data_IF_083208156650
#
_entry.id   IF_083208156650
#
_cell.length_a   1.000
_cell.length_b   1.000
_cell.length_c   1.000
_cell.angle_alpha   90.00
_cell.angle_beta   90.00
_cell.angle_gamma   90.00
#
_symmetry.space_group_name_H-M   'P 1'
#
loop_
_entity.id
_entity.type
_entity.pdbx_description
1 polymer ?
#
# COMPACT_ATOMS: atom_id res chain seq x y z
N UNK A 1 -2.10 -0.31 -7.20
CA UNK A 1 -1.58 -0.60 -8.22
C UNK A 1 -1.37 0.60 -9.32
N UNK A 2 -2.69 1.06 -9.89
CA UNK A 2 -2.53 1.89 -10.85
C UNK A 2 -2.52 3.38 -10.30
N UNK A 3 -2.33 4.51 -9.13
CA UNK A 3 -1.60 5.22 -8.52
C UNK A 3 -0.35 5.41 -8.70
N UNK A 4 0.21 3.83 -9.13
CA UNK A 4 2.08 3.73 -8.95
C UNK A 4 2.16 3.19 -10.84
N UNK A 5 1.36 3.44 -11.84
CA UNK A 5 1.68 2.89 -12.93
C UNK A 5 2.68 3.74 -13.76
N UNK A 6 2.98 4.38 -13.60
CA UNK A 6 4.24 4.95 -13.96
C UNK A 6 5.38 5.28 -13.05
N UNK A 7 5.36 4.90 -11.64
CA UNK A 7 6.19 5.48 -10.45
C UNK A 7 7.52 4.09 -10.66
N UNK A 8 8.50 4.50 -10.23
CA UNK A 8 9.51 3.20 -10.27
C UNK A 8 8.76 1.91 -9.62
N UNK A 9 9.44 0.60 -9.73
CA UNK A 9 9.20 -0.52 -9.24
C UNK A 9 8.35 -0.69 -8.31
N UNK A 10 7.03 -1.07 -7.79
CA UNK A 10 6.57 -1.25 -6.93
C UNK A 10 5.53 -2.36 -6.99
N UNK A 11 5.22 -2.87 -5.70
CA UNK A 11 4.99 -3.98 -5.11
C UNK A 11 4.31 -4.01 -4.38
N UNK A 12 2.56 -4.63 -4.15
CA UNK A 12 1.70 -4.62 -3.19
C UNK A 12 1.46 -5.96 -3.08
N UNK A 13 0.92 -6.04 -1.78
CA UNK A 13 0.64 -7.68 -1.16
C UNK A 13 -0.86 -7.37 -0.70
N UNK A 14 -2.04 -7.93 -0.72
CA UNK A 14 -3.11 -7.51 -0.07
C UNK A 14 -3.52 -8.67 0.53
N UNK A 15 -4.30 -8.56 1.54
CA UNK A 15 -5.58 -9.46 2.11
C UNK A 15 -6.47 -8.71 2.73
N UNK A 16 -7.80 -9.60 2.07
CA UNK A 16 -9.21 -8.71 2.07
C UNK A 16 -9.83 -7.55 1.81
N UNK A 17 -9.08 -7.35 0.76
CA UNK A 17 -8.98 -5.63 -0.48
C UNK A 17 -8.22 -4.81 0.95
N UNK A 18 -7.38 -5.12 1.50
CA UNK A 18 -6.43 -3.89 2.48
C UNK A 18 -4.56 -4.25 1.67
N UNK A 19 -4.09 -3.58 1.75
CA UNK A 19 -2.84 -3.68 1.86
C UNK A 19 -2.09 -3.83 3.26
N UNK A 20 -1.35 -5.42 3.34
CA UNK A 20 -0.85 -5.33 4.46
C UNK A 20 0.74 -5.04 4.10
N UNK A 21 0.99 -5.25 2.79
CA UNK A 21 2.63 -5.14 2.47
C UNK A 21 2.50 -4.23 1.35
N UNK A 22 3.61 -2.64 1.34
CA UNK A 22 3.83 -1.96 -0.17
C UNK A 22 5.21 -1.40 0.03
N UNK A 23 5.56 -1.64 -1.19
CA UNK A 23 6.93 -0.92 -1.30
C UNK A 23 7.50 -0.55 -2.63
N UNK A 24 7.79 0.76 -2.84
CA UNK A 24 8.50 1.26 -3.91
C UNK A 24 10.36 0.95 -4.01
N UNK A 25 11.51 0.40 -4.50
CA UNK A 25 12.14 0.47 -4.53
C UNK A 25 13.20 0.29 -6.48
N UNK A 26 14.57 0.88 -6.45
CA UNK A 26 15.01 0.57 -7.83
C UNK A 26 14.95 -1.13 -8.63
N UNK A 27 14.64 -1.94 -7.62
CA UNK A 27 13.93 -3.37 -8.46
C UNK A 27 12.96 -3.87 -8.11
N UNK A 28 12.55 -4.60 -8.84
CA UNK A 28 11.14 -5.20 -8.11
C UNK A 28 11.01 -6.36 -7.40
N UNK A 29 12.84 -6.93 -7.12
CA UNK A 29 12.80 -7.77 -6.52
C UNK A 29 13.32 -7.42 -4.62
N UNK A 30 13.63 -6.10 -4.77
CA UNK A 30 13.93 -5.14 -3.46
C UNK A 30 12.58 -4.74 -3.02
N UNK A 31 11.26 -4.44 -4.49
CA UNK A 31 10.14 -3.82 -3.87
C UNK A 31 9.61 -4.96 -3.45
N UNK A 32 9.45 -6.33 -3.37
CA UNK A 32 8.77 -7.49 -3.09
C UNK A 32 9.10 -7.44 -1.70
N UNK A 33 10.14 -8.00 -1.70
CA UNK A 33 11.15 -8.45 -0.36
C UNK A 33 10.58 -7.09 0.75
N UNK A 34 10.83 -5.64 0.80
CA UNK A 34 10.08 -4.93 1.55
C UNK A 34 8.72 -5.18 1.29
N UNK A 35 8.11 -5.44 0.35
CA UNK A 35 6.74 -5.15 0.92
C UNK A 35 6.48 -6.63 1.65
N UNK A 36 7.12 -7.24 1.49
CA UNK A 36 6.47 -8.71 2.59
C UNK A 36 7.31 -8.63 4.04
N UNK A 37 7.94 -8.10 4.14
CA UNK A 37 8.42 -7.59 5.51
C UNK A 37 7.51 -6.67 6.18
N UNK A 38 6.80 -6.26 5.45
CA UNK A 38 5.34 -5.09 5.91
C UNK A 38 4.79 -5.97 7.35
N UNK A 39 4.29 -6.98 6.49
CA UNK A 39 3.24 -8.15 7.92
C UNK A 39 3.53 -9.54 6.91
N UNK A 40 4.25 -9.98 6.74
CA UNK A 40 4.94 -11.40 6.19
C UNK A 40 3.59 -12.08 6.64
N UNK A 41 2.98 -12.04 7.78
CA UNK A 41 1.85 -13.15 8.19
C UNK A 41 0.67 -13.23 7.66
N UNK A 42 0.18 -11.88 7.33
CA UNK A 42 -0.69 -11.80 6.41
C UNK A 42 -0.61 -11.94 5.21
N UNK A 43 0.44 -11.66 4.41
CA UNK A 43 1.07 -12.20 3.14
C UNK A 43 0.59 -13.55 2.94
N UNK A 44 0.86 -14.44 3.90
CA UNK A 44 0.63 -15.62 3.25
C UNK A 44 -1.00 -15.92 2.93
N UNK A 45 -1.06 -16.22 2.08
CA UNK A 45 -2.64 -16.51 1.07
C UNK A 45 -2.92 -15.11 0.43
N UNK A 46 -2.17 -14.31 0.38
CA UNK A 46 -2.70 -12.91 -0.33
C UNK A 46 -2.21 -12.77 -2.06
N UNK A 47 -3.04 -11.95 -2.00
CA UNK A 47 -2.80 -11.33 -3.77
C UNK A 47 -1.90 -10.48 -3.89
N UNK A 48 -0.96 -10.92 -4.37
CA UNK A 48 0.39 -10.11 -4.69
C UNK A 48 0.26 -9.28 -6.60
N UNK A 49 0.75 -7.60 -6.09
CA UNK A 49 0.82 -7.22 -6.98
C UNK A 49 1.38 -6.43 -7.66
N UNK A 50 2.60 -6.15 -8.68
CA UNK A 50 3.55 -5.69 -9.49
C UNK A 50 2.66 -4.58 -10.65
N UNK A 51 3.54 -3.23 -10.19
CA UNK A 51 3.68 -2.64 -11.44
C UNK A 51 4.21 -2.60 -12.81
N UNK A 52 5.09 -3.81 -12.41
CA UNK A 52 6.16 -3.77 -13.34
C UNK A 52 6.22 -5.30 -13.56
N UNK A 53 7.18 -5.38 -14.96
CA UNK A 53 7.18 -6.59 -15.24
C UNK A 53 7.94 -7.96 -14.45
N UNK A 54 7.55 -8.80 -14.08
CA UNK A 54 8.04 -10.23 -13.18
C UNK A 54 9.02 -11.01 -13.78
N UNK A 55 9.94 -10.46 -13.25
CA UNK A 55 11.85 -10.89 -13.73
C UNK A 55 11.90 -12.75 -12.87
N UNK A 56 12.57 -13.47 -12.99
CA UNK A 56 13.28 -14.22 -12.49
C UNK A 56 13.47 -14.09 -10.74
N UNK A 57 14.40 -12.92 -10.45
CA UNK A 57 14.37 -13.06 -9.19
C UNK A 57 13.46 -12.75 -8.51
N UNK A 58 12.50 -11.86 -8.57
CA UNK A 58 11.23 -11.39 -8.28
C UNK A 58 10.98 -12.83 -7.92
N UNK A 59 10.22 -13.50 -8.78
CA UNK A 59 9.61 -15.34 -9.31
C UNK A 59 9.96 -15.95 -8.18
N UNK A 60 11.11 -16.22 -8.00
CA UNK A 60 11.96 -17.18 -6.93
C UNK A 60 11.51 -16.63 -5.77
N UNK A 61 11.69 -15.43 -4.76
CA UNK A 61 11.25 -14.73 -4.41
C UNK A 61 9.66 -15.22 -3.52
N UNK A 62 8.95 -14.93 -4.71
CA UNK A 62 7.78 -14.97 -4.55
C UNK A 62 7.38 -16.79 -4.12
N UNK A 63 8.35 -17.35 -5.13
CA UNK A 63 7.50 -18.75 -5.02
C UNK A 63 8.06 -19.55 -3.94
N UNK A 64 8.55 -18.53 -2.56
CA UNK A 64 8.97 -19.42 -1.56
C UNK A 64 7.71 -19.08 -0.48
N UNK A 65 6.91 -18.28 -1.01
CA UNK A 65 6.14 -17.95 0.25
C UNK A 65 4.48 -18.09 -0.79
N UNK A 66 3.96 -18.78 -0.15
CA UNK A 66 2.19 -19.24 -0.28
C UNK A 66 1.55 -17.86 -0.75
N UNK A 67 0.66 -18.17 -1.44
CA UNK A 67 0.13 -16.78 -2.24
C UNK A 67 -0.83 -17.37 -3.24
N UNK A 68 -2.47 -17.03 -3.55
CA UNK A 68 -3.60 -17.71 -4.11
C UNK A 68 -3.02 -16.79 -5.49
N UNK A 69 -3.16 -15.07 -5.58
CA UNK A 69 -2.87 -14.54 -7.00
C UNK A 69 -1.35 -14.07 -6.60
N UNK A 70 -0.96 -13.75 -8.20
CA UNK A 70 -0.08 -12.86 -8.43
C UNK A 70 -0.61 -12.00 -9.81
N UNK A 71 -0.36 -11.03 -9.64
CA UNK A 71 -0.79 -9.89 -11.04
C UNK A 71 -0.01 -9.04 -11.14
N UNK A 72 0.44 -9.10 -12.91
CA UNK A 72 1.07 -7.77 -12.79
C UNK A 72 1.17 -7.51 -14.67
N UNK A 73 1.84 -6.14 -14.92
CA UNK A 73 1.71 -6.23 -16.39
C UNK A 73 2.22 -6.90 -17.36
N UNK A 74 3.21 -8.00 -17.15
CA UNK A 74 3.78 -8.91 -17.72
C UNK A 74 4.64 -9.86 -17.11
N UNK A 75 4.93 -11.11 -17.12
CA UNK A 75 5.93 -11.36 -16.73
C UNK A 75 6.98 -12.16 -17.76
N UNK A 76 8.19 -12.45 -17.17
CA UNK A 76 9.66 -13.24 -17.98
C UNK A 76 8.65 -14.71 -18.00
N UNK A 77 9.48 -15.48 -19.59
CA UNK A 77 9.19 -16.63 -19.78
C UNK A 77 9.56 -17.43 -18.91
N UNK A 78 10.71 -17.50 -18.27
CA UNK A 78 11.14 -17.90 -17.21
C UNK A 78 10.50 -17.86 -15.54
N UNK A 79 10.37 -16.55 -15.61
CA UNK A 79 9.54 -15.98 -14.22
C UNK A 79 8.15 -17.02 -14.32
N UNK A 80 7.20 -16.72 -15.85
CA UNK A 80 6.15 -17.51 -15.84
C UNK A 80 6.19 -19.56 -15.37
N UNK A 81 7.14 -19.99 -15.58
CA UNK A 81 7.63 -21.13 -15.64
C UNK A 81 7.60 -21.82 -13.76
N UNK A 82 8.84 -20.48 -13.17
CA UNK A 82 8.65 -20.66 -12.06
C UNK A 82 6.99 -20.29 -11.07
N UNK A 83 6.51 -19.35 -11.41
CA UNK A 83 5.65 -19.13 -10.77
C UNK A 83 4.43 -20.23 -10.72
N UNK A 84 4.48 -21.12 -12.19
CA UNK A 84 3.61 -22.45 -12.23
C UNK A 84 3.54 -23.25 -11.67
N UNK A 85 4.70 -23.59 -11.09
CA UNK A 85 4.86 -24.92 -9.77
C UNK A 85 4.27 -24.69 -8.95
N UNK A 86 3.46 -24.19 -8.64
CA UNK A 86 2.44 -23.53 -7.74
C UNK A 86 1.14 -24.21 -8.63
N UNK A 87 0.13 -25.53 -8.54
CA UNK A 87 -0.82 -25.87 -9.08
C UNK A 87 -2.06 -25.09 -8.81
N UNK A 88 -2.18 -24.70 -7.90
CA UNK A 88 -3.07 -23.75 -7.61
C UNK A 88 -3.15 -22.32 -7.37
N UNK A 89 -1.68 -21.51 -7.78
CA UNK A 89 -1.95 -20.06 -7.96
C UNK A 89 -2.37 -19.68 -9.29
N UNK A 90 -2.99 -18.70 -8.95
CA UNK A 90 -3.56 -17.83 -10.13
C UNK A 90 -2.85 -16.65 -11.15
N UNK A 91 -2.28 -16.57 -11.91
CA UNK A 91 -1.39 -15.56 -12.55
C UNK A 91 -2.19 -14.76 -13.51
N UNK A 92 -2.18 -13.62 -13.24
CA UNK A 92 -2.98 -12.52 -13.71
C UNK A 92 -1.87 -11.55 -14.81
N UNK A 93 -2.38 -10.98 -16.06
CA UNK A 93 -1.38 -10.32 -16.46
C UNK A 93 -2.58 -9.09 -16.67
N UNK A 94 -2.25 -7.57 -16.48
CA UNK A 94 -2.68 -6.51 -16.11
C UNK A 94 -2.72 -5.73 -17.67
N UNK A 95 -3.55 -5.92 -18.39
CA UNK A 95 -3.81 -5.08 -19.39
C UNK A 95 -4.74 -3.49 -19.43
N UNK A 96 -4.24 -2.47 -20.33
CA UNK A 96 -4.63 -1.33 -20.37
C UNK A 96 -6.01 -0.97 -20.88
N UNK A 97 -6.76 -0.84 -19.91
CA UNK A 97 -8.66 -0.73 -20.48
C UNK A 97 -8.98 0.46 -19.98
N UNK A 98 -9.47 1.44 -20.84
CA UNK A 98 -10.57 2.28 -19.96
C UNK A 98 -11.20 1.52 -19.17
N UNK A 99 -11.19 2.51 -17.87
CA UNK A 99 -11.95 2.17 -16.43
C UNK A 99 -13.07 2.95 -16.27
N UNK A 100 -14.43 2.53 -15.76
CA UNK A 100 -15.74 3.31 -15.67
C UNK A 100 -15.13 4.22 -14.74
N UNK A 101 -15.81 5.46 -15.13
CA UNK A 101 -15.67 6.88 -15.01
C UNK A 101 -16.65 6.69 -13.22
N UNK A 102 -17.92 5.83 -12.92
CA UNK A 102 -18.71 5.80 -12.04
C UNK A 102 -18.39 4.47 -10.67
N UNK A 103 -18.29 4.19 -9.65
CA UNK A 103 -18.27 3.42 -8.72
C UNK A 103 -20.39 3.06 -8.13
N UNK A 104 -20.19 1.82 -9.10
CA UNK A 104 -21.47 1.25 -8.34
C UNK A 104 -21.72 0.65 -7.24
N UNK A 105 -22.34 1.16 -6.04
CA UNK A 105 -22.45 0.04 -4.62
C UNK A 105 -24.17 -0.38 -4.73
N UNK A 106 -24.02 -1.79 -4.05
CA UNK A 106 -25.82 -2.18 -3.98
C UNK A 106 -25.87 -1.55 -2.73
N UNK A 107 -27.56 -1.22 -2.43
CA UNK A 107 -27.83 -1.10 -0.99
C UNK A 107 -29.54 -1.40 -0.80
N UNK A 108 -29.74 -1.37 0.14
CA UNK A 108 -31.51 -1.70 0.58
C UNK A 108 -31.94 -1.44 -0.96
N UNK A 109 -32.89 -2.00 -1.19
CA UNK A 109 -33.68 -1.52 -2.28
C UNK A 109 -33.48 -0.90 -3.67
N UNK A 110 -32.01 -0.98 -3.48
CA UNK A 110 -31.81 0.02 -4.89
C UNK A 110 -29.66 -0.31 -5.04
N UNK A 111 -29.46 0.71 -5.93
CA UNK A 111 -27.83 1.19 -5.77
C UNK A 111 -27.36 2.61 -5.78
N UNK A 112 -26.51 2.94 -5.12
CA UNK A 112 -25.73 4.51 -5.33
C UNK A 112 -25.06 4.34 -6.62
N UNK A 113 -24.64 4.93 -6.87
CA UNK A 113 -23.75 5.60 -8.29
C UNK A 113 -23.07 6.84 -7.87
N UNK A 114 -21.72 7.04 -7.87
CA UNK A 114 -21.06 7.97 -7.62
C UNK A 114 -19.75 7.99 -8.49
N UNK A 115 -19.29 9.46 -9.17
CA UNK A 115 -18.33 9.45 -9.76
C UNK A 115 -16.66 8.37 -8.72
N UNK A 116 -15.74 8.67 -9.55
CA UNK A 116 -14.63 7.67 -9.24
C UNK A 116 -13.84 8.91 -8.72
N UNK A 117 -12.91 8.78 -7.62
CA UNK A 117 -12.73 9.44 -7.08
C UNK A 117 -10.94 9.34 -7.61
N UNK A 118 -10.76 9.99 -8.70
CA UNK A 118 -9.28 10.27 -9.58
C UNK A 118 -8.37 11.07 -9.22
N UNK A 119 -8.64 11.47 -8.09
CA UNK A 119 -7.92 12.69 -7.40
C UNK A 119 -6.50 12.28 -6.65
N UNK A 120 -5.20 12.66 -6.81
CA UNK A 120 -4.29 11.83 -6.23
C UNK A 120 -3.72 13.14 -5.74
N UNK A 121 -3.01 13.24 -4.82
CA UNK A 121 -2.83 14.57 -4.10
C UNK A 121 -0.84 14.74 -4.59
N UNK A 122 -0.57 16.00 -4.89
CA UNK A 122 0.69 16.17 -5.72
C UNK A 122 1.39 17.24 -4.40
N UNK A 123 2.97 17.33 -4.40
CA UNK A 123 3.79 18.25 -3.35
C UNK A 123 3.14 19.57 -3.24
N UNK A 124 2.27 19.77 -4.60
CA UNK A 124 1.65 21.21 -4.19
C UNK A 124 0.34 21.64 -3.76
N UNK A 125 -0.04 20.42 -3.20
CA UNK A 125 -1.42 20.38 -2.30
C UNK A 125 -0.92 20.27 -0.98
N UNK A 126 0.19 20.13 -0.60
CA UNK A 126 0.37 19.66 1.03
C UNK A 126 0.68 21.23 1.37
N UNK A 127 0.58 21.59 2.73
CA UNK A 127 0.69 22.69 3.35
C UNK A 127 1.53 22.61 4.83
N UNK A 128 2.87 22.78 4.83
CA UNK A 128 2.83 22.87 6.12
C UNK A 128 2.40 23.48 7.16
N UNK A 129 1.88 23.48 8.42
CA UNK A 129 0.72 23.40 9.58
C UNK A 129 1.56 23.50 10.82
N UNK A 130 2.70 23.44 10.51
CA UNK A 130 3.71 23.30 11.41
C UNK A 130 4.88 23.80 12.10
N UNK A 131 5.66 24.11 12.68
CA UNK A 131 6.90 24.58 12.99
C UNK A 131 7.92 24.16 12.57
N UNK A 132 8.33 23.23 12.01
CA UNK A 132 9.37 21.79 11.20
C UNK A 132 8.80 21.49 10.22
N UNK A 133 9.16 21.99 8.76
CA UNK A 133 8.50 21.91 7.71
C UNK A 133 9.51 20.20 7.22
N UNK A 134 8.67 19.37 6.51
CA UNK A 134 9.02 18.20 6.01
C UNK A 134 10.41 18.21 5.23
N UNK A 135 11.13 17.54 5.01
CA UNK A 135 12.40 16.92 4.17
C UNK A 135 11.56 16.32 2.32
N UNK A 136 12.48 16.93 1.98
CA UNK A 136 12.17 16.21 0.49
C UNK A 136 11.85 14.96 0.50
N UNK A 137 12.58 14.13 1.13
CA UNK A 137 12.25 12.52 1.25
C UNK A 137 10.82 12.58 2.11
N UNK A 138 10.86 12.99 3.41
CA UNK A 138 9.50 13.06 3.81
C UNK A 138 8.63 13.36 2.68
N UNK A 139 8.39 14.38 2.09
CA UNK A 139 7.36 15.01 1.24
C UNK A 139 7.24 13.84 -0.03
N UNK A 140 7.95 13.07 -0.34
CA UNK A 140 8.19 11.75 -1.53
C UNK A 140 7.59 10.79 -0.11
N UNK A 141 7.60 10.43 0.89
CA UNK A 141 6.98 9.40 1.91
C UNK A 141 5.68 9.82 2.20
N UNK A 142 5.20 11.04 2.27
CA UNK A 142 3.87 11.53 2.76
C UNK A 142 2.63 11.53 1.12
N UNK A 143 3.12 11.90 0.22
CA UNK A 143 2.85 11.38 -1.38
C UNK A 143 2.29 9.84 -1.25
N UNK A 144 3.46 8.99 -0.77
CA UNK A 144 3.83 7.50 -0.96
C UNK A 144 2.13 6.78 -0.19
N UNK A 145 2.58 7.26 1.24
CA UNK A 145 1.39 6.84 2.41
C UNK A 145 0.13 7.57 2.29
N UNK A 146 -0.34 8.74 1.49
CA UNK A 146 -1.57 9.52 1.13
C UNK A 146 -2.07 8.66 -0.13
N UNK A 147 -1.09 8.20 -0.87
CA UNK A 147 -1.47 7.25 -1.81
C UNK A 147 -1.52 5.73 -0.79
N UNK A 148 -1.71 4.75 -0.29
CA UNK A 148 -2.08 3.78 0.20
C UNK A 148 -3.25 4.18 1.37
N UNK A 149 -3.20 5.29 1.55
CA UNK A 149 -4.31 5.56 2.68
C UNK A 149 -5.91 5.62 1.97
N UNK A 150 -5.76 6.75 0.78
CA UNK A 150 -6.86 6.81 -0.23
C UNK A 150 -7.42 5.22 -0.65
N UNK A 151 -6.59 4.17 -0.58
CA UNK A 151 -7.30 3.20 -1.52
C UNK A 151 -7.63 1.98 0.07
N UNK A 152 -7.54 2.52 1.21
CA UNK A 152 -7.49 1.76 2.49
C UNK A 152 -9.18 1.81 2.87
N UNK A 153 -9.57 1.18 3.90
CA UNK A 153 -10.58 1.22 4.69
C UNK A 153 -11.02 2.02 5.56
N UNK A 154 -11.89 3.04 5.34
CA UNK A 154 -11.94 3.88 6.74
C UNK A 154 -12.10 3.66 8.33
N UNK A 155 -11.86 3.84 9.14
CA UNK A 155 -10.82 5.03 9.28
C UNK A 155 -9.50 4.17 9.02
N UNK A 156 -8.29 4.97 8.63
CA UNK A 156 -7.18 5.08 7.99
C UNK A 156 -6.30 5.48 8.56
N UNK A 157 -5.04 4.84 8.90
CA UNK A 157 -3.57 5.52 9.39
C UNK A 157 -2.78 4.82 8.46
N UNK A 158 -1.88 5.28 7.56
CA UNK A 158 -0.88 4.42 7.11
C UNK A 158 0.43 5.26 8.12
N UNK A 159 1.31 4.35 8.35
CA UNK A 159 2.71 4.74 8.42
C UNK A 159 3.41 3.77 7.41
N UNK A 160 4.76 5.17 7.23
CA UNK A 160 5.49 4.69 5.69
C UNK A 160 6.94 5.29 6.44
N UNK A 161 7.93 5.05 5.73
CA UNK A 161 9.14 5.34 5.73
C UNK A 161 9.88 5.08 4.49
N UNK A 162 10.74 5.85 3.87
CA UNK A 162 11.70 5.29 2.86
C UNK A 162 10.93 4.85 1.67
N UNK A 163 9.63 4.86 1.34
CA UNK A 163 8.59 4.50 0.46
C UNK A 163 8.22 3.13 0.25
N UNK A 164 8.28 2.96 1.81
CA UNK A 164 7.40 1.79 2.32
C UNK A 164 6.69 1.60 3.48
N UNK A 165 5.68 0.82 3.46
CA UNK A 165 4.44 0.66 4.05
C UNK A 165 5.20 0.18 5.28
N UNK A 166 5.31 0.94 6.56
CA UNK A 166 5.88 0.55 7.59
C UNK A 166 4.33 -0.26 8.36
N UNK A 167 3.09 0.29 8.76
CA UNK A 167 1.84 -0.73 9.43
C UNK A 167 0.69 0.33 8.57
N UNK A 168 -0.47 -0.03 8.65
CA UNK A 168 -1.25 0.42 8.91
C UNK A 168 -2.27 0.12 10.03
N UNK A 169 -3.06 0.86 10.35
CA UNK A 169 -4.34 0.87 11.19
C UNK A 169 -5.47 1.16 10.52
N UNK A 170 -6.63 0.15 9.78
CA UNK A 170 -7.52 0.21 9.10
C UNK A 170 -9.08 -0.32 9.94
N UNK A 171 -10.00 -0.01 9.13
CA UNK A 171 -11.70 -0.04 9.74
C UNK A 171 -11.92 -0.09 10.89
N UNK A 172 -11.27 0.51 11.40
CA UNK A 172 -11.73 0.96 13.29
C UNK A 172 -12.58 2.08 12.88
N UNK A 173 -13.69 2.47 14.21
CA UNK A 173 -14.67 2.90 14.55
C UNK A 173 -13.94 4.49 14.64
N UNK A 174 -12.74 4.59 15.44
CA UNK A 174 -11.83 5.67 16.08
C UNK A 174 -10.33 5.50 15.57
N UNK A 175 -10.52 6.55 14.89
CA UNK A 175 -8.64 7.22 14.16
C UNK A 175 -7.61 6.73 15.13
N UNK A 176 -8.11 7.18 16.61
CA UNK A 176 -6.91 6.59 17.93
C UNK A 176 -7.14 5.71 17.30
N UNK A 177 -7.36 4.16 17.98
CA UNK A 177 -7.41 2.71 17.48
C UNK A 177 -7.05 2.52 16.42
N UNK A 178 -6.99 2.87 14.95
CA UNK A 178 -6.62 2.84 14.09
C UNK A 178 -4.90 3.00 13.96
N UNK A 179 -5.01 4.49 14.83
CA UNK A 179 -3.24 4.94 14.96
C UNK A 179 -2.28 3.92 16.04
N UNK A 180 -2.99 3.40 17.15
CA UNK A 180 -2.21 2.31 18.30
C UNK A 180 -2.32 0.89 17.25
N UNK A 181 -3.01 0.71 16.80
CA UNK A 181 -3.00 -0.77 15.84
C UNK A 181 -1.93 -0.53 14.62
N UNK A 182 -1.78 0.49 14.08
CA UNK A 182 -0.61 0.70 13.57
C UNK A 182 1.02 1.23 13.76
N UNK A 183 1.06 1.53 15.34
CA UNK A 183 2.05 1.47 15.81
C UNK A 183 2.59 0.51 16.33
N UNK A 184 1.28 -0.64 17.22
CA UNK A 184 1.44 -1.91 17.65
C UNK A 184 1.97 -3.05 16.48
N UNK A 185 1.52 -3.21 15.33
CA UNK A 185 1.59 -3.69 14.11
C UNK A 185 3.57 -3.53 13.65
N UNK A 186 3.82 -2.09 13.62
CA UNK A 186 4.89 -1.82 13.59
C UNK A 186 6.36 -2.02 14.32
N UNK A 187 5.73 -2.30 15.49
CA UNK A 187 6.62 -2.53 16.24
C UNK A 187 6.81 -4.23 16.71
N UNK A 188 5.35 -4.81 15.95
CA UNK A 188 5.57 -6.39 16.12
C UNK A 188 6.65 -6.88 14.83
N UNK A 189 6.68 -5.99 13.59
CA UNK A 189 7.59 -6.51 13.00
C UNK A 189 8.86 -5.79 12.76
N UNK A 190 9.18 -4.91 13.90
CA UNK A 190 10.50 -4.13 14.47
C UNK A 190 10.70 -3.29 12.91
N UNK A 191 9.97 -2.29 12.83
CA UNK A 191 9.85 -1.54 11.95
C UNK A 191 10.07 0.26 12.68
N UNK A 192 11.20 0.51 12.68
CA UNK A 192 11.95 1.52 13.17
C UNK A 192 11.40 2.81 12.64
N UNK A 193 10.19 3.57 13.89
CA UNK A 193 9.40 5.16 13.27
C UNK A 193 9.96 5.84 13.20
N UNK A 194 11.24 5.82 13.95
CA UNK A 194 12.14 7.44 13.87
C UNK A 194 12.55 7.82 12.58
N UNK A 195 11.27 8.96 12.34
CA UNK A 195 11.43 9.89 11.03
C UNK A 195 10.56 9.40 10.40
N UNK A 196 9.84 8.49 10.33
CA UNK A 196 8.58 8.31 9.50
C UNK A 196 7.58 9.01 9.47
N UNK A 197 6.69 8.87 8.46
CA UNK A 197 5.72 9.80 8.07
C UNK A 197 4.05 8.69 8.56
N UNK A 198 3.36 9.59 8.35
CA UNK A 198 1.54 9.36 8.77
C UNK A 198 0.92 9.91 7.93
N UNK A 199 -0.27 9.53 7.63
CA UNK A 199 -1.09 9.79 6.30
C UNK A 199 -2.67 9.63 6.64
N UNK A 200 -3.42 10.26 7.20
CA UNK A 200 -5.02 9.74 7.24
C UNK A 200 -5.83 10.10 6.31
N UNK A 201 -6.97 9.42 5.88
CA UNK A 201 -7.97 9.58 5.21
C UNK A 201 -8.82 10.62 5.77
N UNK A 202 -8.95 11.25 6.81
CA UNK A 202 -10.02 12.22 7.81
C UNK A 202 -9.42 13.32 8.22
N UNK A 203 -9.43 14.18 8.67
CA UNK A 203 -8.99 15.51 9.90
C UNK A 203 -9.06 15.17 11.56
N UNK A 204 -8.27 15.06 11.99
CA UNK A 204 -8.24 14.60 13.71
C UNK A 204 -9.08 16.11 13.76
N UNK A 205 -10.41 15.17 15.19
CA UNK A 205 -11.27 16.01 15.46
C UNK A 205 -10.69 16.60 17.07
N UNK A 206 -9.20 16.05 17.53
CA UNK A 206 -9.24 16.38 18.76
C UNK A 206 -7.18 16.68 18.78
N UNK A 207 -6.95 16.95 20.04
CA UNK A 207 -5.75 17.57 19.79
C UNK A 207 -4.68 15.93 20.36
N UNK A 208 -4.64 15.13 19.73
CA UNK A 208 -3.42 14.16 19.87
C UNK A 208 -1.97 14.02 20.51
N UNK A 209 -1.91 14.28 21.38
CA UNK A 209 -0.75 14.49 22.38
C UNK A 209 0.40 12.97 21.69
N UNK A 210 1.21 13.53 20.63
CA UNK A 210 1.98 12.38 19.99
C UNK A 210 2.96 12.09 21.10
N UNK A 211 3.65 10.58 21.62
CA UNK A 211 4.67 10.12 21.74
C UNK A 211 5.68 9.84 20.81
N UNK A 212 5.30 10.37 20.00
CA UNK A 212 6.13 9.34 18.84
C UNK A 212 6.84 10.43 17.84
N UNK A 213 8.17 10.61 17.49
CA UNK A 213 8.31 11.54 16.37
C UNK A 213 8.18 10.76 15.29
N UNK A 214 6.99 11.47 14.63
CA UNK A 214 5.90 11.22 13.50
C UNK A 214 5.80 12.44 12.92
N UNK A 215 6.15 12.45 11.40
CA UNK A 215 5.12 14.20 10.59
C UNK A 215 4.03 13.62 10.05
N UNK A 216 2.69 14.40 9.95
CA UNK A 216 1.33 13.83 9.31
C UNK A 216 1.73 14.90 8.08
N UNK A 217 0.99 14.14 7.26
CA UNK A 217 -0.05 15.13 6.61
C UNK A 217 -1.50 14.43 6.49
#
# INVERSE_FOLDING_TARGET
MLEFKNDAPTFAILKHNNACGLAQRDTLHKAYVDALAGDPVSAFGGVLISNSKIDVATAEEIHKLFCEVVIAPSFSAEALEILKGKKNRILLQIHDVEMPNTNVRSCLNGVLVQDRNNITDKAEDLKTVTNIAPTDAQIEDLLFASKICKHTKSNTIVLAKNKQLCASGTGQTSRVDALEQAIHKAGTFNFDLNGAVMASDAFFHFQIVWKLPIKLV
#
